data_IF_661848586759
#
_entry.id   IF_661848586759
#
_cell.length_a   1.000
_cell.length_b   1.000
_cell.length_c   1.000
_cell.angle_alpha   90.00
_cell.angle_beta   90.00
_cell.angle_gamma   90.00
#
_symmetry.space_group_name_H-M   'P 1'
#
loop_
_entity.id
_entity.type
_entity.pdbx_description
1 polymer ?
#
# COMPACT_ATOMS: atom_id res chain seq x y z
N UNK A 1 9.10 12.26 -9.56
CA UNK A 1 8.55 12.12 -10.32
C UNK A 1 7.85 13.72 -10.95
N UNK A 2 7.98 14.31 -11.98
CA UNK A 2 7.74 15.56 -12.91
C UNK A 2 5.75 15.53 -12.62
N UNK A 3 5.53 16.89 -12.72
CA UNK A 3 3.70 17.14 -12.78
C UNK A 3 2.97 15.84 -14.10
N UNK A 4 3.60 16.18 -15.22
CA UNK A 4 3.23 15.76 -16.38
C UNK A 4 3.05 14.54 -15.79
N UNK A 5 4.06 13.60 -15.17
CA UNK A 5 3.96 12.29 -15.31
C UNK A 5 3.23 11.63 -14.32
N UNK A 6 2.85 12.49 -13.14
CA UNK A 6 1.54 12.18 -12.38
C UNK A 6 0.10 12.34 -12.79
N UNK A 7 -0.01 13.91 -13.53
CA UNK A 7 -1.39 13.94 -14.01
C UNK A 7 -1.52 12.96 -15.27
N UNK A 8 -0.93 12.44 -15.87
CA UNK A 8 -0.64 11.24 -16.91
C UNK A 8 -0.97 10.14 -15.96
N UNK A 9 -0.59 9.47 -15.00
CA UNK A 9 -0.56 8.69 -14.05
C UNK A 9 -2.11 8.55 -13.83
N UNK A 10 -2.67 9.30 -13.08
CA UNK A 10 -3.61 9.66 -12.35
C UNK A 10 -4.96 9.66 -13.78
N UNK A 11 -4.91 9.98 -14.71
CA UNK A 11 -5.52 9.95 -15.50
C UNK A 11 -5.63 8.67 -16.29
N UNK A 12 -4.65 7.63 -16.31
CA UNK A 12 -4.48 6.29 -16.75
C UNK A 12 -5.38 5.51 -15.83
N UNK A 13 -4.89 5.63 -14.35
CA UNK A 13 -5.61 4.89 -13.09
C UNK A 13 -6.60 5.20 -12.81
N UNK A 14 -7.41 6.40 -13.32
CA UNK A 14 -9.15 6.95 -12.62
C UNK A 14 -10.39 5.93 -12.27
N UNK A 15 -10.01 4.69 -13.11
CA UNK A 15 -11.04 3.52 -13.22
C UNK A 15 -10.23 1.93 -12.87
N UNK A 16 -9.09 1.86 -12.71
CA UNK A 16 -8.31 0.96 -12.90
C UNK A 16 -8.86 -0.02 -11.11
N UNK A 17 -9.18 -1.17 -11.52
CA UNK A 17 -10.39 -1.88 -10.44
C UNK A 17 -9.01 -2.16 -9.11
N UNK A 18 -9.07 -2.45 -7.44
CA UNK A 18 -8.32 -2.15 -6.70
C UNK A 18 -7.51 -3.60 -6.68
N UNK A 19 -6.02 -3.38 -6.58
CA UNK A 19 -5.53 -4.22 -7.10
C UNK A 19 -5.66 -5.31 -6.44
N UNK A 20 -4.85 -6.32 -6.89
CA UNK A 20 -5.19 -7.77 -6.39
C UNK A 20 -4.48 -8.51 -5.17
N UNK A 21 -3.58 -7.69 -4.92
CA UNK A 21 -3.05 -7.83 -2.81
C UNK A 21 -4.44 -7.40 -1.87
N UNK A 22 -5.06 -6.15 -2.70
CA UNK A 22 -6.43 -5.38 -1.84
C UNK A 22 -7.45 -6.84 -1.76
N UNK A 23 -7.64 -7.14 -3.13
CA UNK A 23 -8.41 -8.50 -3.14
C UNK A 23 -8.62 -9.28 -2.84
N UNK A 24 -7.45 -9.59 -2.04
CA UNK A 24 -6.62 -11.03 -1.48
C UNK A 24 -6.99 -10.84 -0.13
N UNK A 25 -6.38 -9.42 0.05
CA UNK A 25 -6.60 -9.31 1.82
C UNK A 25 -8.26 -8.91 2.00
N UNK A 26 -9.02 -8.65 1.41
CA UNK A 26 -10.09 -8.19 1.47
C UNK A 26 -11.26 -9.73 1.40
N UNK A 27 -11.00 -10.67 1.20
CA UNK A 27 -11.37 -12.27 0.69
C UNK A 27 -10.60 -13.12 2.01
N UNK A 28 -9.59 -12.82 2.94
CA UNK A 28 -9.31 -13.43 3.50
C UNK A 28 -9.53 -12.52 5.00
N UNK A 29 -9.78 -11.56 5.11
CA UNK A 29 -10.83 -10.78 6.13
C UNK A 29 -12.28 -11.38 6.31
N UNK A 30 -12.93 -11.52 4.80
CA UNK A 30 -14.18 -12.47 4.72
C UNK A 30 -14.49 -13.78 4.66
N UNK A 31 -12.92 -14.40 4.94
CA UNK A 31 -13.28 -15.70 5.60
C UNK A 31 -13.27 -16.30 6.73
N UNK A 32 -12.54 -15.39 7.24
CA UNK A 32 -12.26 -15.55 8.58
C UNK A 32 -14.01 -14.98 9.77
N UNK A 33 -14.12 -15.70 10.57
CA UNK A 33 -15.37 -15.36 11.97
C UNK A 33 -15.58 -14.06 11.97
N UNK A 34 -16.82 -13.62 11.72
CA UNK A 34 -16.93 -11.99 12.15
C UNK A 34 -16.45 -11.28 13.16
N UNK A 35 -15.34 -10.92 13.54
CA UNK A 35 -15.33 -9.92 14.35
C UNK A 35 -16.16 -8.79 14.72
N UNK A 36 -16.23 -8.19 16.27
CA UNK A 36 -16.92 -7.39 16.61
C UNK A 36 -15.75 -6.44 16.67
N UNK A 37 -15.23 -5.73 15.71
CA UNK A 37 -14.01 -4.57 15.78
C UNK A 37 -14.09 -3.82 14.31
N UNK A 38 -13.71 -2.68 14.51
CA UNK A 38 -14.38 -1.41 13.82
C UNK A 38 -13.07 -1.75 12.30
N UNK A 39 -13.41 -1.32 11.54
CA UNK A 39 -12.44 -1.92 10.38
C UNK A 39 -12.00 -0.33 9.63
N UNK A 40 -10.94 -0.28 10.22
CA UNK A 40 -10.05 0.97 10.35
C UNK A 40 -9.34 0.00 9.01
N UNK A 41 -8.64 0.97 7.99
CA UNK A 41 -7.66 0.53 7.12
C UNK A 41 -6.87 1.92 6.55
N UNK A 42 -5.50 1.80 6.59
CA UNK A 42 -4.85 3.00 6.11
C UNK A 42 -4.72 2.65 4.91
N UNK A 43 -4.23 3.64 3.75
CA UNK A 43 -3.99 3.50 2.21
C UNK A 43 -2.82 4.29 2.16
N UNK A 44 -1.75 4.11 1.82
CA UNK A 44 -0.56 4.89 1.73
C UNK A 44 -0.41 4.83 0.22
N UNK A 45 0.01 5.99 -0.20
CA UNK A 45 -0.20 6.31 -1.25
C UNK A 45 -1.14 6.17 -2.25
N UNK A 46 -2.33 6.71 -1.45
CA UNK A 46 -3.50 6.04 -2.36
C UNK A 46 -4.13 6.97 -3.61
N UNK A 47 -3.47 7.44 -4.79
CA UNK A 47 -3.36 8.06 -5.70
C UNK A 47 -4.56 8.63 -5.89
N UNK A 48 -5.53 8.38 -7.15
CA UNK A 48 -6.34 8.41 -7.89
C UNK A 48 -7.49 7.49 -6.97
N UNK A 49 -7.45 6.79 -5.85
CA UNK A 49 -8.44 6.32 -5.25
C UNK A 49 -8.57 4.73 -5.21
N UNK A 50 -8.62 4.01 -6.47
CA UNK A 50 -8.84 2.88 -6.80
C UNK A 50 -9.13 1.93 -5.60
N UNK A 51 -8.41 2.04 -4.70
CA UNK A 51 -7.96 0.86 -3.41
C UNK A 51 -8.76 1.26 -2.35
N UNK A 52 -8.29 2.75 -2.46
CA UNK A 52 -9.61 3.52 -1.25
C UNK A 52 -10.88 3.50 -0.97
N UNK A 53 -11.38 3.31 -2.51
CA UNK A 53 -13.04 3.55 -2.50
C UNK A 53 -13.34 2.39 -2.38
N UNK A 54 -12.71 1.14 -3.14
CA UNK A 54 -13.56 -0.28 -3.40
C UNK A 54 -13.13 -0.19 -1.20
N UNK A 55 -11.98 0.21 -0.53
CA UNK A 55 -12.32 -0.15 0.76
C UNK A 55 -13.01 0.41 1.42
N UNK A 56 -13.67 1.65 0.75
CA UNK A 56 -15.03 2.63 1.61
C UNK A 56 -16.24 1.66 1.56
N UNK A 57 -16.29 1.21 0.24
CA UNK A 57 -17.78 0.74 -0.62
C UNK A 57 -17.92 -1.20 0.25
N UNK A 58 -17.06 -1.67 1.06
CA UNK A 58 -16.86 -2.39 1.89
C UNK A 58 -17.18 -2.75 3.09
N UNK A 59 -17.13 -0.86 3.84
CA UNK A 59 -17.58 -0.78 4.97
C UNK A 59 -16.70 -0.31 5.77
N UNK A 60 -15.00 -0.04 5.45
CA UNK A 60 -14.27 0.34 5.95
C UNK A 60 -14.20 1.71 6.19
N UNK A 61 -13.38 2.11 7.32
CA UNK A 61 -12.95 3.75 7.91
C UNK A 61 -11.76 3.93 7.17
N UNK A 62 -11.50 4.68 6.44
CA UNK A 62 -9.75 4.83 6.04
C UNK A 62 -9.17 6.01 6.02
N UNK A 63 -8.15 5.48 6.10
CA UNK A 63 -6.84 7.27 6.13
C UNK A 63 -5.88 7.15 5.11
N UNK A 64 -6.60 8.04 4.00
CA UNK A 64 -5.71 7.71 2.64
C UNK A 64 -5.13 8.93 2.44
N UNK A 65 -3.68 8.16 2.19
CA UNK A 65 -2.42 9.41 2.15
C UNK A 65 -1.61 9.30 0.86
N UNK A 66 -1.35 10.53 0.55
CA UNK A 66 -0.56 10.97 -0.62
C UNK A 66 -0.37 11.90 -0.69
N UNK A 67 1.10 12.06 -1.19
CA UNK A 67 2.21 13.24 -1.20
C UNK A 67 1.87 14.17 -2.27
N UNK A 68 0.73 14.08 -3.72
CA UNK A 68 -0.14 15.02 -4.17
C UNK A 68 -1.59 15.06 -3.44
N UNK A 69 -1.37 16.69 -3.74
CA UNK A 69 -2.44 16.94 -3.09
C UNK A 69 -3.80 17.03 -4.03
N UNK A 70 -3.48 16.59 -5.61
CA UNK A 70 -4.37 16.40 -6.18
C UNK A 70 -4.86 15.17 -6.36
N UNK A 71 -3.98 14.09 -5.71
CA UNK A 71 -4.61 12.61 -5.21
C UNK A 71 -5.64 12.93 -4.64
N UNK A 72 -5.13 13.02 -3.02
CA UNK A 72 -6.28 14.14 -2.20
C UNK A 72 -7.37 14.24 -2.41
N UNK A 73 -7.87 15.36 -3.59
CA UNK A 73 -8.89 16.06 -3.85
C UNK A 73 -9.39 15.17 -4.82
N UNK A 74 -8.94 14.53 -5.38
CA UNK A 74 -9.38 13.48 -6.23
C UNK A 74 -10.50 12.54 -5.42
N UNK A 75 -9.71 11.32 -4.58
CA UNK A 75 -10.04 10.62 -3.63
C UNK A 75 -11.51 11.29 -3.12
N UNK A 76 -11.21 12.68 -2.35
CA UNK A 76 -12.54 13.23 -1.93
C UNK A 76 -13.66 13.14 -2.32
N UNK A 77 -13.54 13.91 -3.84
CA UNK A 77 -14.52 14.11 -4.41
C UNK A 77 -15.43 12.63 -5.11
N UNK A 78 -14.70 11.73 -4.90
CA UNK A 78 -15.04 10.29 -5.48
C UNK A 78 -15.87 9.61 -4.20
N UNK A 79 -15.74 10.01 -2.73
CA UNK A 79 -16.09 9.00 -2.02
C UNK A 79 -16.61 10.11 -1.20
N UNK A 80 -17.36 10.70 -1.93
CA UNK A 80 -18.51 11.68 -1.10
C UNK A 80 -19.70 10.80 -0.92
N UNK A 81 -20.21 9.86 -1.00
CA UNK A 81 -21.37 9.67 -0.29
C UNK A 81 -20.41 8.34 0.81
N UNK A 82 -19.24 8.36 1.18
CA UNK A 82 -18.83 7.73 2.25
C UNK A 82 -17.81 8.88 2.94
N UNK A 83 -18.36 9.63 2.71
CA UNK A 83 -17.17 11.14 3.19
C UNK A 83 -17.17 10.60 5.15
N UNK A 84 -17.85 10.49 5.91
CA UNK A 84 -17.61 10.38 7.21
C UNK A 84 -16.69 9.20 7.63
N UNK A 85 -16.98 8.10 6.68
CA UNK A 85 -15.85 7.20 6.89
C UNK A 85 -14.17 7.23 6.29
N UNK A 86 -14.00 8.93 5.77
CA UNK A 86 -13.05 8.95 5.20
C UNK A 86 -12.01 9.92 5.68
N UNK A 87 -10.97 9.59 6.22
CA UNK A 87 -10.00 10.73 6.44
C UNK A 87 -8.74 10.97 5.70
N UNK A 88 -8.44 11.72 4.86
CA UNK A 88 -7.55 12.31 4.49
C UNK A 88 -6.06 12.87 4.66
N UNK A 89 -4.90 12.90 4.58
CA UNK A 89 -3.95 13.30 4.66
C UNK A 89 -2.29 14.10 3.37
N UNK A 90 -2.45 14.98 2.81
CA UNK A 90 -1.05 15.50 1.98
C UNK A 90 -0.55 15.05 3.08
N UNK A 91 0.62 14.02 2.96
CA UNK A 91 2.15 14.05 3.21
C UNK A 91 2.99 13.10 2.06
N UNK A 92 4.41 13.36 2.57
CA UNK A 92 5.11 12.62 2.45
C UNK A 92 5.98 11.59 3.09
N UNK A 93 6.19 10.00 2.59
CA UNK A 93 6.30 9.28 3.43
C UNK A 93 7.47 9.64 4.42
N UNK A 94 7.96 10.41 4.00
CA UNK A 94 9.44 10.49 4.97
C UNK A 94 9.51 11.70 6.40
N UNK A 95 7.81 12.42 5.65
CA UNK A 95 6.86 13.36 6.98
C UNK A 95 6.13 12.29 7.91
N UNK A 96 5.78 11.10 7.55
CA UNK A 96 5.31 9.99 8.89
C UNK A 96 5.88 9.61 10.26
N UNK A 97 4.93 10.68 10.65
CA UNK A 97 5.98 9.80 12.44
C UNK A 97 5.01 8.86 13.10
N UNK A 98 3.84 8.95 12.60
CA UNK A 98 2.65 8.26 13.22
C UNK A 98 1.51 7.30 12.17
N UNK A 99 0.86 6.38 12.72
CA UNK A 99 -0.86 5.88 12.03
C UNK A 99 -0.80 5.20 13.04
N UNK A 100 -2.52 5.64 12.60
CA UNK A 100 -3.42 4.87 13.68
C UNK A 100 -3.23 3.90 13.18
N UNK A 101 -3.95 2.73 14.53
CA UNK A 101 -3.75 1.55 14.79
C UNK A 101 -4.84 1.20 13.94
N UNK A 102 -4.92 0.16 12.78
CA UNK A 102 -5.43 -0.60 11.72
C UNK A 102 -5.65 -1.76 11.77
N UNK A 103 -6.88 -2.54 11.35
CA UNK A 103 -6.75 -3.79 10.96
C UNK A 103 -6.16 -3.95 9.66
N UNK A 104 -5.98 -3.04 8.93
CA UNK A 104 -5.68 -3.18 7.50
C UNK A 104 -4.55 -1.93 7.09
N UNK A 105 -2.97 -1.91 6.44
CA UNK A 105 -2.73 -1.27 5.84
C UNK A 105 -2.57 -1.66 4.65
N UNK A 106 -3.31 -0.87 3.80
CA UNK A 106 -2.62 -0.69 2.32
C UNK A 106 -1.40 -0.31 1.94
N UNK A 107 -0.70 -0.34 0.56
CA UNK A 107 0.35 0.40 0.12
C UNK A 107 1.08 -0.26 -1.44
N UNK A 108 -0.15 -0.02 -1.90
CA UNK A 108 -0.19 -1.01 -3.40
C UNK A 108 0.75 -0.03 -4.24
N UNK A 109 2.02 -0.81 -4.89
CA UNK A 109 2.41 0.17 -5.53
C UNK A 109 3.30 1.32 -5.27
N UNK A 110 3.51 1.66 -4.18
CA UNK A 110 3.60 3.16 -3.33
C UNK A 110 5.35 3.02 -2.89
N UNK A 111 5.00 1.90 -1.47
CA UNK A 111 6.35 2.02 -0.70
C UNK A 111 7.60 2.28 -1.27
N UNK A 112 8.13 1.40 -2.79
CA UNK A 112 9.20 1.62 -3.45
C UNK A 112 10.04 2.98 -3.60
N UNK A 113 8.63 4.34 -3.50
CA UNK A 113 8.64 5.84 -3.78
C UNK A 113 9.33 6.55 -2.47
N UNK A 114 9.64 5.84 -1.26
CA UNK A 114 10.11 6.29 -0.26
C UNK A 114 11.55 5.99 -0.32
N UNK A 115 12.17 7.04 0.10
CA UNK A 115 13.57 6.88 0.07
C UNK A 115 14.51 6.11 0.88
N UNK A 116 15.54 5.08 0.53
CA UNK A 116 16.18 4.28 1.26
C UNK A 116 16.31 5.14 2.93
N UNK A 117 16.86 6.02 2.71
CA UNK A 117 17.69 6.33 4.13
C UNK A 117 15.97 6.44 5.14
N UNK A 118 15.00 6.33 5.03
CA UNK A 118 13.94 6.42 5.64
C UNK A 118 13.03 5.12 5.49
N UNK A 119 12.92 4.43 4.73
CA UNK A 119 12.03 3.19 4.38
C UNK A 119 11.90 2.08 5.62
N UNK A 120 13.33 1.63 6.10
CA UNK A 120 13.58 1.28 7.10
C UNK A 120 12.42 2.11 8.62
N UNK A 121 12.67 3.06 8.62
CA UNK A 121 11.84 4.06 9.84
C UNK A 121 10.31 3.44 9.49
N UNK A 122 9.76 4.18 8.15
CA UNK A 122 8.75 4.20 7.84
C UNK A 122 7.91 2.09 7.85
N UNK A 123 8.53 1.89 7.85
CA UNK A 123 8.23 0.35 7.65
C UNK A 123 8.12 -0.19 8.79
N UNK A 124 8.93 0.36 9.76
CA UNK A 124 8.76 -0.11 11.50
C UNK A 124 7.04 0.47 11.80
N UNK A 125 6.92 2.16 11.60
CA UNK A 125 5.58 2.63 11.58
C UNK A 125 4.52 1.68 10.88
N UNK A 126 4.77 1.73 9.48
CA UNK A 126 3.68 0.32 9.34
C UNK A 126 3.19 -1.02 9.73
N UNK A 127 4.27 -1.68 10.29
CA UNK A 127 4.18 -2.79 10.74
C UNK A 127 3.72 -2.55 12.05
N UNK A 128 4.03 -1.20 13.00
CA UNK A 128 3.51 -1.36 14.29
C UNK A 128 2.22 -1.23 14.73
N UNK A 129 1.67 -0.54 13.22
CA UNK A 129 0.35 -0.01 13.34
C UNK A 129 -0.93 -0.74 12.70
N UNK A 130 -0.19 -2.23 12.42
CA UNK A 130 -0.97 -3.15 12.11
C UNK A 130 -1.08 -4.24 13.66
N UNK A 131 -2.82 -3.78 14.05
CA UNK A 131 -2.88 -4.73 15.33
C UNK A 131 -2.66 -6.27 14.66
N UNK A 132 -2.96 -7.06 16.24
CA UNK A 132 -2.63 -8.28 15.77
C UNK A 132 -4.00 -8.60 15.33
N UNK A 133 -4.04 -10.07 14.19
CA UNK A 133 -5.22 -10.28 13.06
C UNK A 133 -5.29 -9.27 12.16
N UNK A 134 -4.76 -8.06 12.24
CA UNK A 134 -4.71 -7.07 10.70
C UNK A 134 -3.23 -7.62 9.81
N UNK A 135 -3.65 -7.23 9.03
CA UNK A 135 -3.10 -7.28 7.50
C UNK A 135 -1.93 -6.07 6.74
N UNK A 136 -0.93 -6.46 6.07
CA UNK A 136 -0.22 -5.74 5.50
C UNK A 136 -0.89 -6.17 3.92
N UNK A 137 -1.07 -5.29 3.17
CA UNK A 137 -1.45 -5.82 1.66
C UNK A 137 -0.56 -4.56 0.81
N UNK A 138 0.45 -4.89 0.00
CA UNK A 138 0.83 -4.02 -0.87
C UNK A 138 2.09 -4.90 -1.84
N UNK A 139 3.00 -3.76 -2.48
CA UNK A 139 3.82 -4.09 -3.57
C UNK A 139 4.95 -3.10 -3.55
N UNK A 140 6.21 -3.86 -3.31
CA UNK A 140 7.89 -3.71 -2.97
C UNK A 140 8.34 -4.20 -4.20
N UNK A 141 9.93 -3.21 -4.58
CA UNK A 141 10.27 -3.59 -5.59
C UNK A 141 11.50 -4.40 -5.60
N UNK A 142 12.47 -5.40 -6.43
CA UNK A 142 13.35 -5.75 -5.88
C UNK A 142 14.35 -5.19 -6.80
N UNK A 143 15.49 -5.87 -6.40
CA UNK A 143 17.16 -5.08 -6.40
C UNK A 143 17.21 -5.56 -8.18
N UNK A 144 17.31 -6.70 -8.84
CA UNK A 144 16.67 -6.69 -10.41
C UNK A 144 15.85 -6.04 -11.22
N UNK A 145 15.17 -4.99 -10.63
CA UNK A 145 14.15 -4.16 -11.38
C UNK A 145 14.94 -3.24 -11.96
N UNK A 146 14.80 -2.99 -13.21
CA UNK A 146 15.19 -1.72 -14.01
C UNK A 146 15.64 -0.43 -13.52
N UNK A 147 14.40 0.16 -12.60
CA UNK A 147 14.71 0.81 -12.31
C UNK A 147 15.52 0.69 -11.24
N UNK A 148 16.19 -0.58 -11.08
CA UNK A 148 17.39 -0.60 -9.03
C UNK A 148 18.50 0.65 -9.32
N UNK A 149 18.51 1.26 -10.07
CA UNK A 149 19.92 2.21 -10.44
C UNK A 149 19.55 3.66 -9.59
N UNK A 150 17.83 4.16 -9.76
CA UNK A 150 17.45 5.11 -9.35
C UNK A 150 17.86 5.26 -7.26
N UNK A 151 18.72 6.08 -7.11
CA UNK A 151 18.93 6.00 -5.63
C UNK A 151 18.04 6.52 -4.41
N UNK A 152 17.03 7.34 -5.16
CA UNK A 152 15.86 8.11 -5.07
C UNK A 152 14.51 7.46 -4.51
N UNK A 153 14.74 6.21 -4.53
CA UNK A 153 14.13 4.68 -4.38
C UNK A 153 14.32 3.97 -3.90
N UNK A 154 13.61 3.13 -3.45
CA UNK A 154 14.12 1.78 -2.81
C UNK A 154 13.95 0.49 -3.74
N UNK A 155 14.91 -0.77 -3.71
CA UNK A 155 14.65 -1.64 -3.65
C UNK A 155 14.98 -2.97 -2.89
N UNK A 156 14.65 -4.06 -2.91
CA UNK A 156 14.92 -4.91 -1.79
C UNK A 156 15.06 -6.44 -2.25
N UNK A 157 16.29 -7.08 -1.87
CA UNK A 157 16.42 -8.33 -2.27
C UNK A 157 15.69 -9.01 -1.68
N UNK A 158 15.15 -10.60 -1.89
CA UNK A 158 14.07 -11.25 -1.38
C UNK A 158 14.35 -11.49 -0.03
N UNK A 159 15.43 -11.66 0.69
CA UNK A 159 15.92 -11.98 2.05
C UNK A 159 15.66 -10.58 2.66
N UNK A 160 15.50 -9.14 2.18
CA UNK A 160 15.47 -7.75 2.78
C UNK A 160 13.83 -8.53 3.72
N UNK A 161 12.58 -8.70 2.14
CA UNK A 161 11.61 -8.66 2.20
C UNK A 161 11.58 -9.24 2.95
N UNK A 162 12.15 -10.75 3.26
CA UNK A 162 11.89 -12.28 4.32
C UNK A 162 11.75 -11.71 5.67
N UNK A 163 13.07 -10.52 5.84
CA UNK A 163 13.17 -10.00 7.17
C UNK A 163 12.25 -9.06 7.91
N UNK A 164 11.93 -8.18 6.59
CA UNK A 164 10.78 -7.04 7.13
C UNK A 164 8.98 -7.99 7.52
N UNK A 165 9.20 -8.85 7.13
CA UNK A 165 7.65 -9.71 6.85
C UNK A 165 8.34 -10.96 8.30
N UNK A 166 9.41 -11.00 9.11
CA UNK A 166 9.57 -12.13 10.26
C UNK A 166 8.68 -12.11 11.40
N UNK A 167 8.05 -10.88 11.38
CA UNK A 167 7.09 -10.43 12.45
C UNK A 167 5.13 -11.39 11.88
N UNK A 168 5.40 -11.32 10.55
CA UNK A 168 4.24 -11.53 10.04
C UNK A 168 4.20 -13.35 9.51
N UNK A 169 2.81 -13.70 9.14
CA UNK A 169 2.14 -14.88 8.47
C UNK A 169 2.29 -14.21 6.96
N UNK A 170 3.28 -14.92 6.22
CA UNK A 170 2.73 -14.34 5.14
C UNK A 170 1.34 -15.52 4.39
N UNK A 171 0.28 -14.87 3.84
CA UNK A 171 -0.84 -15.40 3.69
C UNK A 171 -0.63 -15.94 1.95
N UNK A 172 -0.10 -14.37 1.70
CA UNK A 172 -0.07 -14.10 -0.06
C UNK A 172 1.49 -13.62 -0.31
N UNK A 173 2.33 -14.19 -1.43
CA UNK A 173 3.83 -14.10 -1.68
C UNK A 173 3.39 -14.38 -3.26
N UNK A 174 3.90 -13.12 -3.71
CA UNK A 174 4.22 -13.61 -5.67
C UNK A 174 5.09 -12.83 -5.76
N UNK A 175 6.74 -13.19 -6.11
CA UNK A 175 7.82 -12.52 -6.97
C UNK A 175 7.16 -12.43 -8.70
N UNK A 176 7.54 -11.28 -9.06
CA UNK A 176 7.05 -11.25 -9.96
C UNK A 176 8.94 -10.58 -11.21
N UNK A 177 9.29 -11.20 -12.40
CA UNK A 177 10.30 -10.92 -12.62
C UNK A 177 10.21 -11.37 -14.15
N UNK A 178 10.04 -9.71 -14.57
CA UNK A 178 10.16 -10.22 -16.06
C UNK A 178 9.64 -9.10 -17.03
N UNK A 179 9.62 -8.73 -18.51
CA UNK A 179 9.58 -7.72 -19.12
C UNK A 179 7.44 -7.18 -18.80
N UNK A 180 7.51 -6.38 -18.82
CA UNK A 180 6.14 -5.71 -19.00
C UNK A 180 5.70 -4.36 -18.60
N UNK A 181 4.64 -3.96 -19.53
CA UNK A 181 3.99 -2.54 -19.39
C UNK A 181 4.56 -2.07 -18.10
N UNK A 182 4.51 -0.59 -18.52
CA UNK A 182 4.44 0.88 -17.16
C UNK A 182 3.32 1.37 -17.37
N UNK A 183 2.66 2.03 -16.26
CA UNK A 183 1.49 2.88 -16.27
C UNK A 183 1.84 4.09 -17.69
N UNK A 184 3.41 4.68 -17.89
CA UNK A 184 3.26 5.72 -18.70
C UNK A 184 4.31 5.68 -19.40
N UNK A 185 5.31 4.97 -19.29
CA UNK A 185 6.68 5.18 -19.96
C UNK A 185 6.90 3.63 -20.65
N UNK A 186 5.99 3.02 -21.38
CA UNK A 186 5.86 1.41 -22.13
C UNK A 186 6.82 0.59 -21.08
N UNK A 187 7.15 -0.68 -22.15
CA UNK A 187 7.63 -2.06 -21.04
C UNK A 187 9.09 -1.82 -20.44
N UNK A 188 9.38 -2.14 -19.70
CA UNK A 188 10.74 -2.25 -18.81
C UNK A 188 10.67 -3.63 -17.79
N UNK A 189 11.98 -3.95 -17.89
CA UNK A 189 12.40 -5.28 -16.69
C UNK A 189 11.29 -4.98 -15.24
N UNK A 190 10.68 -5.66 -14.90
CA UNK A 190 9.80 -5.99 -13.39
C UNK A 190 10.83 -6.69 -13.19
N UNK A 191 10.46 -6.25 -11.45
CA UNK A 191 11.76 -6.86 -10.37
C UNK A 191 10.39 -6.49 -9.21
N UNK A 192 9.17 -7.88 -8.66
CA UNK A 192 8.53 -6.84 -7.55
C UNK A 192 8.32 -8.22 -6.88
N UNK A 193 7.55 -8.05 -5.58
CA UNK A 193 7.25 -8.66 -4.77
C UNK A 193 5.65 -8.12 -4.40
N UNK A 194 4.33 -8.94 -4.36
CA UNK A 194 3.21 -8.89 -4.23
C UNK A 194 3.02 -9.39 -2.84
N UNK A 195 2.18 -8.97 -1.74
CA UNK A 195 2.58 -9.18 -0.23
C UNK A 195 0.85 -9.52 0.06
N UNK A 196 0.62 -10.19 0.85
CA UNK A 196 -0.55 -10.20 1.68
C UNK A 196 -0.27 -10.07 3.33
N UNK A 197 0.44 -10.15 3.95
CA UNK A 197 0.92 -10.41 5.28
C UNK A 197 -0.02 -10.47 6.40
N UNK A 198 0.10 -11.47 7.54
CA UNK A 198 -1.12 -11.18 8.82
C UNK A 198 -0.55 -11.29 9.96
N UNK A 199 -0.77 -9.76 10.46
CA UNK A 199 0.12 -10.05 11.84
C UNK A 199 0.17 -10.83 12.51
N UNK A 200 0.73 -11.55 13.12
CA UNK A 200 0.74 -12.65 14.03
C UNK A 200 0.91 -12.00 15.94
N UNK A 201 -0.01 -12.77 16.83
CA UNK A 201 0.16 -12.37 17.79
C UNK A 201 1.23 -12.79 18.53
N UNK A 202 1.94 -12.17 18.65
CA UNK A 202 2.73 -12.34 19.71
C UNK A 202 2.39 -12.06 21.07
N UNK A 203 2.00 -13.49 21.40
CA UNK A 203 1.66 -13.47 22.95
C UNK A 203 3.00 -13.17 23.47
N UNK A 204 2.90 -12.26 24.42
CA UNK A 204 4.02 -11.81 25.34
C UNK A 204 4.44 -13.26 26.24
N UNK A 205 5.55 -13.72 26.42
CA UNK A 205 6.43 -14.97 27.01
C UNK A 205 6.55 -13.87 28.38
#
# INVERSE_FOLDING_TARGET
>A
MNDLSWKTYCHRTSDIPPRPTLVKALSFFNNEPSQDVEKIAVDLGCGAGGDCLSLLAAGWSVLAIDKEPEAIRAVEAKASPHANQLKTRVSLFEEIQSLPTSLLVNASLSLPFCRPEVFHDLWHIVAGSIQAGGRFAGTLFGDRDEWSSNTAMTFLSMDQVRGMFSGFEMEYFHERDEMGPTATAGDKHWHSYSVVAKEKHLDPK
#
